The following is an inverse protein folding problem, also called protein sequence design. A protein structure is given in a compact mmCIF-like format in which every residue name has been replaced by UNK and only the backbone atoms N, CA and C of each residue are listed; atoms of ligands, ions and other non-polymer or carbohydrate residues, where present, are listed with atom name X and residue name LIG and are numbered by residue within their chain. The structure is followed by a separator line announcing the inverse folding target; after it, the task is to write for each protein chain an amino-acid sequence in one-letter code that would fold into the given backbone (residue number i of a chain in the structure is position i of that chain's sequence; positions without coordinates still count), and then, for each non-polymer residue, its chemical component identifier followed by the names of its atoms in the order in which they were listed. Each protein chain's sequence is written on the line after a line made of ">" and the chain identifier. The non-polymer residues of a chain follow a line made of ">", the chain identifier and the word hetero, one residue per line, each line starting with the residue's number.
data_IF_478465530523
#
_entry.id   IF_478465530523
#
_cell.length_a   1.000
_cell.length_b   1.000
_cell.length_c   1.000
_cell.angle_alpha   90.00
_cell.angle_beta   90.00
_cell.angle_gamma   90.00
#
_symmetry.space_group_name_H-M   'P 1'
#
loop_
_entity.id
_entity.type
_entity.pdbx_description
1 polymer ?
#
# COMPACT_ATOMS: atom_id res chain seq x y z
N UNK A 1 7.46 13.32 1.82
CA UNK A 1 7.59 11.95 2.08
C UNK A 1 5.81 11.78 1.42
N UNK A 2 5.64 10.89 0.42
CA UNK A 2 4.99 10.14 -0.24
C UNK A 2 3.36 9.50 0.58
N UNK A 3 1.87 9.71 0.46
CA UNK A 3 1.24 8.88 1.23
C UNK A 3 0.52 7.88 0.42
N UNK A 4 0.56 6.98 0.57
CA UNK A 4 0.02 5.64 -0.29
C UNK A 4 -1.40 5.38 0.60
N UNK A 5 -2.24 5.10 0.06
CA UNK A 5 -3.39 4.02 0.30
C UNK A 5 -3.73 2.67 -0.13
N UNK A 6 -3.41 1.71 0.41
CA UNK A 6 -3.60 1.00 -0.67
C UNK A 6 -5.10 0.15 -0.49
N UNK A 7 -5.91 -0.50 -1.19
CA UNK A 7 -7.53 -0.73 -0.65
C UNK A 7 -7.71 -1.76 -1.94
N UNK A 8 -8.87 -2.91 -1.44
CA UNK A 8 -9.02 -3.39 -2.69
C UNK A 8 -9.46 -2.26 -4.27
N UNK A 9 -10.76 -1.96 -4.20
CA UNK A 9 -10.91 -1.02 -5.18
C UNK A 9 -10.71 0.61 -4.71
N UNK A 10 -9.92 1.07 -6.08
CA UNK A 10 -10.17 2.30 -5.29
C UNK A 10 -11.39 3.69 -5.93
N UNK A 11 -11.64 2.85 -6.60
CA UNK A 11 -13.22 3.45 -6.94
C UNK A 11 -14.03 3.99 -5.64
N UNK A 12 -13.96 3.02 -5.03
CA UNK A 12 -15.07 3.20 -3.65
C UNK A 12 -14.52 4.10 -2.59
N UNK A 13 -13.13 4.94 -3.29
CA UNK A 13 -12.45 6.00 -2.10
C UNK A 13 -12.48 7.31 -2.62
N UNK A 14 -13.55 8.37 -2.38
CA UNK A 14 -13.25 9.42 -2.60
C UNK A 14 -12.66 10.63 -1.16
N UNK A 15 -11.50 10.29 -0.86
CA UNK A 15 -11.48 11.33 0.36
C UNK A 15 -11.20 12.21 0.14
N UNK A 16 -11.27 13.05 -0.96
CA UNK A 16 -11.18 14.57 -0.54
C UNK A 16 -10.10 15.44 -0.45
N UNK A 17 -8.89 14.66 0.00
CA UNK A 17 -7.93 15.04 0.37
C UNK A 17 -6.16 14.98 -1.17
N UNK A 18 -5.99 16.32 -0.88
CA UNK A 18 -4.92 16.34 -1.78
C UNK A 18 -3.63 15.63 -1.07
N UNK A 19 -2.89 15.23 -1.74
CA UNK A 19 -1.72 14.71 -1.54
C UNK A 19 -1.36 13.47 -1.23
N UNK A 20 -2.52 12.51 -1.44
CA UNK A 20 -2.88 10.96 -1.05
C UNK A 20 -2.81 10.27 -2.33
N UNK A 21 -1.65 9.17 -3.15
CA UNK A 21 -2.70 8.50 -3.47
C UNK A 21 -3.00 7.20 -3.47
N UNK A 22 -4.33 6.70 -3.57
CA UNK A 22 -5.11 5.74 -3.84
C UNK A 22 -4.71 4.34 -4.23
N UNK A 23 -4.71 3.49 -4.19
CA UNK A 23 -3.97 2.41 -5.36
C UNK A 23 -4.96 1.07 -4.90
N UNK A 24 -5.30 0.38 -5.97
CA UNK A 24 -5.66 -1.07 -5.41
C UNK A 24 -3.80 -2.07 -5.02
N UNK A 25 -4.52 -2.86 -4.23
CA UNK A 25 -3.30 -4.09 -3.57
C UNK A 25 -2.97 -4.55 -4.78
N UNK A 26 -3.29 -4.65 -6.02
CA UNK A 26 -2.82 -5.23 -6.87
C UNK A 26 -1.92 -4.38 -7.71
N UNK A 27 -1.86 -3.37 -7.64
CA UNK A 27 -1.36 -2.20 -8.38
C UNK A 27 0.29 -2.11 -7.71
N UNK A 28 -0.01 -2.00 -6.14
CA UNK A 28 1.16 -1.39 -5.14
C UNK A 28 1.85 -2.99 -5.48
N UNK A 29 1.83 -3.92 -5.26
CA UNK A 29 2.22 -4.89 -5.55
C UNK A 29 3.04 -5.45 -6.76
N UNK A 30 2.26 -5.23 -8.07
CA UNK A 30 2.60 -5.40 -9.72
C UNK A 30 3.59 -4.14 -10.15
N UNK A 31 2.78 -3.02 -9.79
CA UNK A 31 3.27 -1.65 -10.92
C UNK A 31 4.98 -1.46 -10.33
N UNK A 32 6.05 -1.37 -11.32
CA UNK A 32 7.72 -0.79 -11.03
C UNK A 32 7.50 0.47 -9.89
N UNK A 33 6.78 1.39 -10.49
CA UNK A 33 7.05 2.47 -9.76
C UNK A 33 6.84 2.42 -8.05
N UNK A 34 5.71 1.83 -7.39
CA UNK A 34 5.93 1.44 -6.16
C UNK A 34 7.42 0.67 -5.97
N UNK A 35 8.09 0.06 -6.56
CA UNK A 35 9.23 -1.10 -6.06
C UNK A 35 10.35 -0.38 -5.83
N UNK A 36 10.31 1.22 -6.94
CA UNK A 36 11.24 1.74 -6.78
C UNK A 36 11.07 2.79 -6.02
N UNK A 37 10.20 3.46 -5.49
CA UNK A 37 9.75 4.09 -4.76
C UNK A 37 9.96 4.19 -3.27
N UNK A 38 11.17 5.24 -2.44
CA UNK A 38 11.68 4.96 -1.25
C UNK A 38 11.32 6.69 -0.73
N UNK A 39 11.27 6.29 0.65
CA UNK A 39 10.73 7.25 1.71
C UNK A 39 9.05 7.68 1.75
N UNK A 40 8.12 6.14 1.52
CA UNK A 40 6.92 6.14 1.31
C UNK A 40 6.37 5.87 2.57
N UNK A 41 5.31 6.49 2.95
CA UNK A 41 4.13 6.33 3.88
C UNK A 41 2.84 5.44 3.34
N UNK A 42 2.54 4.53 3.60
CA UNK A 42 2.03 3.26 3.05
C UNK A 42 0.94 2.82 4.54
N UNK A 43 -0.31 3.14 3.85
CA UNK A 43 -1.48 3.03 4.92
C UNK A 43 -2.23 1.51 4.15
N UNK A 44 -2.03 0.70 4.69
CA UNK A 44 -2.83 -0.72 4.08
C UNK A 44 -4.00 -0.76 4.61
N UNK A 45 -5.08 -0.58 3.91
CA UNK A 45 -6.51 -0.48 3.77
C UNK A 45 -7.02 -2.21 3.08
N UNK A 46 -6.00 -3.25 2.87
CA UNK A 46 -6.47 -4.20 2.14
C UNK A 46 -7.74 -4.64 3.26
N UNK A 47 -8.65 -5.43 2.53
CA UNK A 47 -9.71 -6.41 2.96
C UNK A 47 -9.68 -7.62 3.59
N UNK A 48 -7.68 -8.11 3.76
CA UNK A 48 -7.31 -9.35 4.74
C UNK A 48 -6.21 -9.26 4.81
N UNK A 49 -5.31 -9.69 6.05
CA UNK A 49 -3.86 -9.75 6.03
C UNK A 49 -3.45 -10.91 6.28
N UNK A 50 -4.47 -11.95 6.39
CA UNK A 50 -3.92 -13.22 6.28
C UNK A 50 -2.56 -13.83 5.89
N UNK A 51 -1.94 -14.88 6.38
CA UNK A 51 -0.39 -15.61 5.18
C UNK A 51 -1.13 -15.46 3.89
N UNK A 52 -0.09 -15.19 3.12
CA UNK A 52 -0.75 -15.48 1.72
C UNK A 52 -1.74 -14.13 1.11
N UNK A 53 -1.97 -13.49 2.09
CA UNK A 53 -2.81 -12.85 1.25
C UNK A 53 -2.41 -11.30 0.36
N UNK A 54 -3.20 -10.63 -0.36
CA UNK A 54 -1.88 -9.39 -1.03
C UNK A 54 -2.32 -8.36 -0.08
N UNK A 55 -3.06 -8.22 1.32
CA UNK A 55 -2.32 -7.10 2.27
C UNK A 55 -1.49 -7.81 3.06
N UNK A 56 -1.12 -9.03 3.50
CA UNK A 56 0.13 -9.69 3.96
C UNK A 56 1.70 -9.29 2.82
N UNK A 57 1.29 -9.26 1.54
CA UNK A 57 2.22 -8.70 0.71
C UNK A 57 2.89 -7.11 0.49
N UNK A 58 1.38 -6.83 0.90
CA UNK A 58 1.82 -5.60 0.80
C UNK A 58 2.86 -4.87 1.91
N UNK A 59 1.92 -5.60 3.03
CA UNK A 59 2.94 -4.86 4.29
C UNK A 59 4.15 -5.35 4.26
N UNK A 60 5.04 -6.90 3.74
CA UNK A 60 5.91 -7.44 3.93
C UNK A 60 7.18 -7.19 3.04
N UNK A 61 6.28 -6.38 1.48
CA UNK A 61 6.65 -5.48 0.26
C UNK A 61 7.74 -4.37 0.85
N UNK A 62 6.38 -3.20 1.46
CA UNK A 62 6.53 -2.05 1.84
C UNK A 62 7.83 -2.03 2.93
N UNK A 63 8.07 -2.89 3.89
CA UNK A 63 9.24 -3.11 4.57
C UNK A 63 10.56 -3.82 4.50
N UNK A 64 10.07 -4.34 3.19
CA UNK A 64 11.37 -5.01 2.01
C UNK A 64 11.86 -3.51 1.20
N UNK A 65 11.37 -2.90 1.01
CA UNK A 65 11.50 -1.55 0.53
C UNK A 65 11.64 -0.58 1.13
N UNK A 66 12.25 -0.68 2.19
CA UNK A 66 12.47 0.27 3.34
C UNK A 66 11.12 1.81 3.44
N UNK A 67 9.96 1.05 3.07
CA UNK A 67 9.08 2.08 3.29
C UNK A 67 7.93 1.98 4.97
N UNK A 68 7.35 3.26 5.47
CA UNK A 68 6.81 2.82 6.22
C UNK A 68 5.19 2.36 6.01
N UNK A 69 4.94 1.09 6.53
CA UNK A 69 3.52 0.95 6.37
C UNK A 69 3.33 0.44 7.60
N UNK A 70 1.61 0.19 7.85
CA UNK A 70 0.68 0.07 8.90
C UNK A 70 -0.50 -0.25 7.80
N UNK A 71 -0.93 -1.48 8.83
CA UNK A 71 -0.01 -2.77 9.76
C UNK A 71 1.11 -3.02 9.34
N UNK A 72 2.50 -3.17 9.72
CA UNK A 72 3.05 -3.76 9.58
C UNK A 72 3.21 -5.70 9.34
N UNK A 73 3.89 -6.27 8.84
CA UNK A 73 3.85 -7.44 8.44
C UNK A 73 4.35 -8.94 9.99
N UNK A 74 4.88 -7.44 10.46
CA UNK A 74 5.44 -8.11 11.85
C UNK A 74 4.21 -8.08 12.96
#
# INVERSE_FOLDING_TARGET
>A
MKKIIVVRDPKEWNLGVTGLEVVSSKDYLTQPRFAGMRNARVFNLARSYSYQSRGYYVSLLAEARGQKVIPSAK
#
